data_IF_591530504712
#
_entry.id   IF_591530504712
#
_cell.length_a   1.000
_cell.length_b   1.000
_cell.length_c   1.000
_cell.angle_alpha   90.00
_cell.angle_beta   90.00
_cell.angle_gamma   90.00
#
_symmetry.space_group_name_H-M   'P 1'
#
loop_
_entity.id
_entity.type
_entity.pdbx_description
1 polymer ?
#
# COMPACT_ATOMS: atom_id res chain seq x y z
N UNK A 1 -57.75 11.98 -8.29
CA UNK A 1 -56.41 10.85 -8.35
C UNK A 1 -57.03 9.73 -7.69
N UNK A 2 -56.69 8.34 -8.83
CA UNK A 2 -57.53 7.16 -8.29
C UNK A 2 -56.65 6.87 -7.45
N UNK A 3 -56.96 6.72 -6.11
CA UNK A 3 -56.10 5.90 -4.74
C UNK A 3 -55.10 4.61 -5.15
N UNK A 4 -55.25 3.90 -6.18
CA UNK A 4 -54.33 2.92 -6.70
C UNK A 4 -52.98 3.54 -7.34
N UNK A 5 -53.49 4.88 -8.25
CA UNK A 5 -52.40 5.49 -8.43
C UNK A 5 -51.59 5.92 -7.31
N UNK A 6 -51.66 6.55 -6.82
CA UNK A 6 -51.46 7.22 -5.27
C UNK A 6 -50.31 6.19 -4.84
N UNK A 7 -50.79 5.29 -4.40
CA UNK A 7 -50.28 3.69 -3.61
C UNK A 7 -48.99 3.38 -4.61
N UNK A 8 -49.60 3.01 -5.99
CA UNK A 8 -48.34 3.11 -6.59
C UNK A 8 -46.91 3.61 -6.73
N UNK A 9 -47.32 5.08 -6.73
CA UNK A 9 -46.52 5.93 -6.89
C UNK A 9 -45.15 6.14 -5.06
N UNK A 10 -46.20 6.00 -4.36
CA UNK A 10 -45.45 5.58 -2.67
C UNK A 10 -44.44 4.21 -2.99
N UNK A 11 -44.82 3.50 -3.54
CA UNK A 11 -44.18 2.39 -3.48
C UNK A 11 -43.35 2.49 -4.72
N UNK A 12 -43.09 2.99 -5.76
CA UNK A 12 -42.63 2.89 -6.51
C UNK A 12 -40.91 4.64 -6.14
N UNK A 13 -41.43 5.31 -4.81
CA UNK A 13 -40.55 6.21 -4.19
C UNK A 13 -39.88 5.10 -3.03
N UNK A 14 -40.69 4.67 -2.66
CA UNK A 14 -39.67 3.90 -1.38
C UNK A 14 -39.06 2.92 -2.29
N UNK A 15 -39.26 2.41 -2.81
CA UNK A 15 -38.23 1.60 -3.42
C UNK A 15 -36.98 2.12 -4.36
N UNK A 16 -37.33 3.43 -4.93
CA UNK A 16 -36.02 4.42 -5.52
C UNK A 16 -35.43 4.50 -3.97
N UNK A 17 -35.93 5.21 -3.24
CA UNK A 17 -34.99 5.29 -1.75
C UNK A 17 -34.73 4.32 -1.76
N UNK A 18 -34.74 3.18 -1.64
CA UNK A 18 -34.18 1.67 -0.68
C UNK A 18 -33.15 1.35 -1.71
N UNK A 19 -32.99 1.49 -2.69
CA UNK A 19 -31.98 1.30 -3.96
C UNK A 19 -30.97 2.55 -3.83
N UNK A 20 -31.25 3.65 -3.62
CA UNK A 20 -30.24 4.68 -3.41
C UNK A 20 -29.55 4.63 -1.94
N UNK A 21 -30.31 4.27 -1.28
CA UNK A 21 -29.51 3.67 0.26
C UNK A 21 -28.62 2.68 0.28
N UNK A 22 -29.09 1.58 -0.89
CA UNK A 22 -28.45 0.45 -0.93
C UNK A 22 -26.81 0.90 -1.51
N UNK A 23 -26.78 1.64 -2.42
CA UNK A 23 -25.60 2.20 -3.45
C UNK A 23 -24.93 2.94 -2.51
N UNK A 24 -25.48 3.97 -2.10
CA UNK A 24 -24.83 4.50 -0.29
C UNK A 24 -24.36 3.64 -0.03
N UNK A 25 -24.99 2.68 0.65
CA UNK A 25 -24.10 1.54 1.80
C UNK A 25 -22.64 1.16 1.33
N UNK A 26 -23.06 0.73 -0.11
CA UNK A 26 -21.65 -0.11 -1.00
C UNK A 26 -20.96 0.57 -1.28
N UNK A 27 -21.44 2.14 -1.28
CA UNK A 27 -20.24 3.16 -1.33
C UNK A 27 -19.38 3.20 0.06
N UNK A 28 -20.11 3.47 0.62
CA UNK A 28 -19.33 3.76 2.14
C UNK A 28 -18.59 2.29 2.63
N UNK A 29 -19.19 1.53 2.20
CA UNK A 29 -17.89 0.38 2.74
C UNK A 29 -16.94 -0.28 1.94
N UNK A 30 -17.20 0.16 0.05
CA UNK A 30 -15.94 0.54 -0.67
C UNK A 30 -14.84 1.49 0.01
N UNK A 31 -15.35 2.71 0.17
CA UNK A 31 -14.72 3.71 0.41
C UNK A 31 -13.58 3.35 1.82
N UNK A 32 -14.39 2.87 3.04
CA UNK A 32 -14.17 2.31 4.02
C UNK A 32 -13.03 1.04 3.91
N UNK A 33 -13.17 0.23 3.25
CA UNK A 33 -12.14 -0.80 2.77
C UNK A 33 -10.87 -0.42 2.41
N UNK A 34 -11.19 1.06 1.19
CA UNK A 34 -9.79 1.66 1.12
C UNK A 34 -9.12 2.18 1.63
N UNK A 35 -10.03 3.12 2.72
CA UNK A 35 -8.97 3.79 3.84
C UNK A 35 -8.20 2.90 4.59
N UNK A 36 -9.02 1.53 5.27
CA UNK A 36 -8.42 0.48 5.69
C UNK A 36 -7.03 -0.07 5.03
N UNK A 37 -7.00 0.04 3.96
CA UNK A 37 -5.59 -0.70 3.09
C UNK A 37 -4.51 0.16 3.15
N UNK A 38 -5.08 1.69 3.00
CA UNK A 38 -4.29 2.88 3.31
C UNK A 38 -3.54 2.98 4.11
N UNK A 39 -4.59 3.02 5.26
CA UNK A 39 -3.79 2.94 6.64
C UNK A 39 -2.77 1.33 6.85
N UNK A 40 -3.63 0.14 7.06
CA UNK A 40 -2.54 -0.37 6.80
C UNK A 40 -1.37 -0.14 6.06
N UNK A 41 -1.53 0.10 5.05
CA UNK A 41 -0.21 -0.09 4.14
C UNK A 41 0.98 0.90 4.65
N UNK A 42 0.30 1.54 5.76
CA UNK A 42 1.25 2.90 6.20
C UNK A 42 1.44 2.89 7.25
N UNK A 43 0.84 1.88 7.98
CA UNK A 43 1.07 1.49 9.84
C UNK A 43 2.16 0.31 9.45
N UNK A 44 2.11 -0.77 8.25
CA UNK A 44 3.12 -1.41 7.91
C UNK A 44 4.29 -0.53 7.95
N UNK A 45 4.93 0.92 7.90
CA UNK A 45 5.87 1.02 7.35
C UNK A 45 6.53 1.72 8.66
N UNK A 46 8.13 1.53 9.06
CA UNK A 46 8.57 2.16 9.95
C UNK A 46 8.29 3.65 10.31
N UNK A 47 8.68 4.11 11.62
CA UNK A 47 8.01 5.46 11.55
C UNK A 47 9.01 6.68 11.21
N UNK A 48 10.18 6.55 10.97
CA UNK A 48 11.04 6.92 10.12
C UNK A 48 10.96 7.67 8.66
N UNK A 49 9.87 6.37 7.99
CA UNK A 49 9.78 6.55 6.86
C UNK A 49 8.09 7.59 6.66
N UNK A 50 8.71 8.69 6.25
CA UNK A 50 7.05 9.69 5.97
C UNK A 50 7.10 10.03 4.90
N UNK A 51 5.89 9.55 4.53
CA UNK A 51 5.18 9.58 3.35
C UNK A 51 4.52 10.98 3.00
N UNK A 52 3.90 11.08 1.73
CA UNK A 52 3.67 12.36 1.82
C UNK A 52 2.51 12.13 0.40
N UNK A 53 2.37 10.77 -0.12
CA UNK A 53 1.51 10.73 -0.86
C UNK A 53 1.05 8.73 -0.96
N UNK A 54 0.10 8.18 -1.63
CA UNK A 54 -0.03 7.16 -2.30
C UNK A 54 0.02 7.23 -3.49
N UNK A 55 1.11 6.54 -4.32
CA UNK A 55 1.01 5.85 -5.92
C UNK A 55 -0.25 5.13 -6.35
N UNK A 56 0.19 3.80 -5.40
CA UNK A 56 -0.38 2.78 -5.71
C UNK A 56 -0.97 2.06 -4.37
N UNK A 57 -1.96 1.33 -4.15
CA UNK A 57 -2.17 0.48 -3.27
C UNK A 57 -3.53 -0.72 -3.97
N UNK A 58 -2.80 -2.04 -4.13
CA UNK A 58 -3.37 -2.91 -4.68
C UNK A 58 -3.06 -4.38 -4.57
N UNK A 59 -4.14 -5.44 -4.09
CA UNK A 59 -3.76 -6.83 -4.21
C UNK A 59 -4.66 -7.51 -4.17
N UNK A 60 -4.08 -8.74 -4.09
CA UNK A 60 -5.25 -9.77 -3.94
C UNK A 60 -5.04 -10.79 -2.31
N UNK A 61 -6.32 -10.58 -1.70
CA UNK A 61 -6.82 -10.98 -0.33
C UNK A 61 -7.57 -12.34 -0.64
N UNK A 62 -7.07 -13.46 -0.23
CA UNK A 62 -7.85 -14.63 -0.19
C UNK A 62 -8.14 -14.97 1.19
N UNK A 63 -8.87 -16.10 1.44
CA UNK A 63 -9.63 -16.68 3.18
C UNK A 63 -8.25 -16.54 3.57
N UNK A 64 -7.07 -17.43 3.39
CA UNK A 64 -5.63 -17.50 4.01
C UNK A 64 -4.40 -17.19 3.76
N UNK A 65 -4.39 -16.01 2.59
CA UNK A 65 -3.14 -16.06 2.40
C UNK A 65 -3.40 -14.30 1.04
N UNK A 66 -2.79 -13.81 0.96
CA UNK A 66 -2.88 -12.73 0.34
C UNK A 66 -1.13 -12.03 -0.40
N UNK A 67 -1.75 -11.35 -1.51
CA UNK A 67 -0.55 -10.59 -1.79
C UNK A 67 -0.68 -9.34 -2.41
N UNK A 68 0.62 -8.08 -2.32
CA UNK A 68 -0.35 -6.97 -2.62
C UNK A 68 1.00 -5.59 -2.62
N UNK A 69 0.83 -4.95 -3.08
CA UNK A 69 1.81 -3.91 -3.18
C UNK A 69 1.20 -2.65 -2.80
N UNK A 70 2.42 -1.40 -2.02
CA UNK A 70 1.63 -0.45 -1.46
C UNK A 70 3.26 0.67 -2.35
N UNK A 71 2.96 1.06 -3.42
CA UNK A 71 3.85 2.41 -3.91
C UNK A 71 3.57 3.66 -3.26
N UNK A 72 4.12 4.29 -2.38
CA UNK A 72 3.95 5.39 -1.59
C UNK A 72 4.79 6.49 -2.25
N UNK A 73 4.38 7.73 -2.24
CA UNK A 73 5.25 9.11 -2.23
C UNK A 73 6.24 8.95 -1.11
N UNK A 74 7.42 9.37 -1.17
CA UNK A 74 8.44 9.87 0.38
C UNK A 74 8.07 10.75 0.39
N UNK A 75 8.50 11.58 1.55
CA UNK A 75 8.65 13.01 1.66
C UNK A 75 9.78 13.45 1.14
N UNK A 76 9.52 15.02 1.34
CA UNK A 76 10.96 15.93 0.75
C UNK A 76 11.73 15.57 1.92
N UNK A 77 11.55 16.03 2.98
CA UNK A 77 12.58 15.49 4.23
C UNK A 77 13.38 14.28 4.58
N UNK A 78 12.41 13.37 4.26
CA UNK A 78 13.13 11.76 4.43
C UNK A 78 13.94 11.96 3.10
N UNK A 79 13.68 11.98 1.81
CA UNK A 79 14.42 12.68 0.54
C UNK A 79 15.51 13.21 1.05
N UNK A 80 15.77 14.39 1.78
CA UNK A 80 16.81 14.91 1.91
C UNK A 80 17.47 14.36 3.25
N UNK A 81 16.98 13.78 3.69
CA UNK A 81 17.53 12.86 4.87
C UNK A 81 18.36 11.99 4.27
N UNK A 82 18.26 11.06 3.47
CA UNK A 82 18.36 9.74 3.08
C UNK A 82 19.49 10.22 1.96
N UNK A 83 19.58 11.53 1.42
CA UNK A 83 20.64 11.85 0.23
C UNK A 83 21.78 12.57 1.28
N UNK A 84 21.63 13.05 2.27
CA UNK A 84 22.66 13.31 3.33
C UNK A 84 23.17 12.04 4.40
N UNK A 85 22.72 11.34 4.65
CA UNK A 85 23.15 10.03 6.31
C UNK A 85 23.28 8.42 5.29
N UNK A 86 22.53 8.99 3.82
CA UNK A 86 22.22 7.50 2.92
C UNK A 86 21.48 6.39 4.07
N UNK A 87 22.24 5.37 3.76
CA UNK A 87 21.92 3.89 4.39
C UNK A 87 21.84 4.17 6.25
N UNK A 88 22.36 4.92 6.84
CA UNK A 88 22.53 5.04 7.84
C UNK A 88 21.31 5.91 8.56
N UNK A 89 20.46 6.54 7.65
CA UNK A 89 19.50 7.50 8.28
C UNK A 89 17.91 6.29 8.41
N UNK A 90 18.44 4.74 8.08
CA UNK A 90 17.43 3.77 8.52
C UNK A 90 17.54 2.73 9.47
N UNK A 91 18.82 2.54 10.14
CA UNK A 91 19.46 1.51 10.53
C UNK A 91 18.36 1.28 11.94
N UNK A 92 17.89 2.48 12.37
CA UNK A 92 16.70 1.86 13.51
C UNK A 92 15.56 1.72 12.68
N UNK A 93 15.43 2.59 11.84
CA UNK A 93 13.63 1.81 11.44
C UNK A 93 13.35 0.43 11.19
N UNK A 94 13.53 0.07 11.87
CA UNK A 94 12.97 -1.93 11.88
C UNK A 94 11.87 -2.31 12.01
N UNK A 95 11.04 -1.36 13.10
CA UNK A 95 9.48 -1.64 13.46
C UNK A 95 8.51 -0.98 12.69
N UNK A 96 7.65 -1.33 12.42
CA UNK A 96 6.50 -0.66 11.46
C UNK A 96 5.74 0.25 12.56
N UNK A 97 5.24 0.97 12.31
CA UNK A 97 4.72 2.22 13.25
C UNK A 97 3.30 1.75 13.87
N UNK A 98 2.44 0.99 13.34
CA UNK A 98 1.32 0.81 13.56
C UNK A 98 1.41 -1.03 14.33
N UNK A 99 2.26 -1.37 14.44
CA UNK A 99 2.65 -2.11 15.31
C UNK A 99 3.90 -2.63 16.38
N UNK A 100 3.87 -1.48 17.35
CA UNK A 100 5.13 -1.47 17.82
C UNK A 100 5.34 -2.53 18.72
N UNK A 101 4.47 -3.72 18.92
CA UNK A 101 4.93 -5.09 20.25
C UNK A 101 5.08 -5.94 18.80
N UNK A 102 4.54 -6.25 17.60
CA UNK A 102 4.57 -7.04 17.01
C UNK A 102 5.84 -7.81 16.12
N UNK A 103 6.02 -9.07 16.43
CA UNK A 103 7.73 -9.35 15.94
C UNK A 103 7.08 -9.62 14.41
N UNK A 104 5.77 -9.94 13.32
CA UNK A 104 5.62 -9.82 12.58
C UNK A 104 6.07 -8.84 11.33
N UNK A 105 5.76 -7.60 12.59
CA UNK A 105 6.03 -6.26 12.05
C UNK A 105 7.57 -6.18 12.07
N UNK A 106 8.30 -6.52 12.48
CA UNK A 106 9.67 -6.67 12.54
C UNK A 106 10.65 -6.82 10.99
N UNK A 107 11.76 -6.29 10.38
CA UNK A 107 11.97 -5.53 9.63
C UNK A 107 13.48 -6.09 9.91
N UNK A 108 14.41 -6.92 9.20
CA UNK A 108 15.51 -6.93 9.30
C UNK A 108 16.47 -6.01 8.98
N UNK A 109 18.46 -6.00 9.04
CA UNK A 109 18.75 -4.85 9.09
C UNK A 109 18.78 -4.52 7.60
N UNK A 110 18.98 -2.92 7.06
CA UNK A 110 18.89 -2.69 5.94
C UNK A 110 19.55 -2.49 4.78
N UNK A 111 19.61 -2.62 3.86
CA UNK A 111 21.32 -2.64 3.23
C UNK A 111 20.85 -2.17 1.48
N UNK A 112 21.69 -1.89 1.18
CA UNK A 112 22.16 -1.14 0.18
C UNK A 112 21.32 -1.72 -1.06
N UNK A 113 20.68 -1.29 -1.68
CA UNK A 113 19.97 -2.26 -3.36
C UNK A 113 21.61 -2.58 -4.13
N UNK A 114 21.37 -4.05 -4.45
CA UNK A 114 22.55 -4.03 -5.35
C UNK A 114 22.47 -3.80 -6.63
N UNK A 115 23.98 -3.57 -7.14
CA UNK A 115 23.77 -2.55 -8.83
C UNK A 115 23.14 -3.84 -9.97
N UNK A 116 23.38 -5.10 -9.48
CA UNK A 116 22.50 -5.70 -10.91
C UNK A 116 22.29 -6.79 -9.66
N UNK A 117 20.97 -7.34 -10.06
CA UNK A 117 19.74 -8.62 -10.26
C UNK A 117 20.40 -9.67 -9.42
N UNK A 118 20.19 -9.55 -8.16
CA UNK A 118 19.52 -10.54 -7.29
C UNK A 118 19.40 -10.11 -5.87
N UNK A 119 18.22 -8.91 -5.50
CA UNK A 119 17.53 -9.21 -4.43
C UNK A 119 16.33 -10.16 -4.24
N UNK A 120 17.15 -10.91 -3.70
CA UNK A 120 16.01 -12.41 -3.05
C UNK A 120 15.11 -11.49 -2.26
N UNK A 121 15.32 -10.84 -1.49
CA UNK A 121 14.32 -10.23 -0.67
C UNK A 121 13.27 -9.43 -1.18
N UNK A 122 13.35 -9.09 -2.53
CA UNK A 122 12.36 -8.33 -3.53
C UNK A 122 11.09 -9.10 -4.01
N UNK A 123 11.27 -10.47 -4.03
CA UNK A 123 9.99 -10.84 -4.42
C UNK A 123 8.99 -10.78 -4.02
N UNK A 124 8.86 -10.24 -2.96
CA UNK A 124 7.15 -10.00 -2.29
C UNK A 124 6.86 -8.44 -2.92
N UNK A 125 7.85 -7.93 -3.50
CA UNK A 125 7.50 -6.34 -4.13
C UNK A 125 7.08 -6.86 -5.42
N UNK A 126 8.15 -7.89 -6.45
CA UNK A 126 7.82 -7.77 -7.71
C UNK A 126 5.87 -8.73 -7.74
N UNK A 127 6.06 -9.41 -7.14
CA UNK A 127 4.73 -10.43 -6.72
C UNK A 127 3.59 -9.41 -6.47
N UNK A 128 3.45 -8.98 -5.91
CA UNK A 128 2.72 -7.24 -4.89
C UNK A 128 2.47 -6.50 -6.53
N UNK A 129 3.60 -6.45 -7.11
CA UNK A 129 3.57 -5.24 -8.21
C UNK A 129 2.17 -6.00 -9.38
N UNK A 130 2.47 -7.56 -9.18
CA UNK A 130 1.51 -8.69 -9.82
C UNK A 130 0.69 -8.57 -9.85
N UNK A 131 0.53 -8.79 -8.54
CA UNK A 131 -1.03 -8.93 -7.78
C UNK A 131 -2.20 -7.51 -7.60
N UNK A 132 -1.49 -6.39 -7.71
CA UNK A 132 -2.25 -4.96 -7.98
C UNK A 132 -2.45 -4.39 -9.20
N UNK A 133 -2.04 -5.27 -10.19
CA UNK A 133 -1.86 -5.54 -11.57
C UNK A 133 -1.47 -3.54 -11.60
N UNK A 134 -0.08 -3.31 -11.64
CA UNK A 134 0.50 -2.07 -11.15
C UNK A 134 0.81 -2.03 -12.99
N UNK A 135 0.67 -0.59 -13.18
CA UNK A 135 1.32 -0.44 -14.66
C UNK A 135 2.83 -0.75 -15.31
N UNK A 136 2.77 -1.05 -16.46
CA UNK A 136 4.09 -1.42 -16.76
C UNK A 136 5.22 -0.10 -16.73
N UNK A 137 4.73 1.24 -16.43
CA UNK A 137 5.94 1.78 -16.60
C UNK A 137 6.38 2.04 -15.41
N UNK A 138 5.51 2.26 -13.51
CA UNK A 138 5.73 1.92 -12.64
C UNK A 138 6.51 0.82 -12.05
N UNK A 139 6.21 -0.23 -12.88
CA UNK A 139 6.77 -1.83 -12.88
C UNK A 139 8.14 -1.53 -13.49
N UNK A 140 8.21 -0.91 -14.47
CA UNK A 140 9.73 -0.88 -15.15
C UNK A 140 10.82 0.52 -14.58
N UNK A 141 10.06 1.27 -13.95
CA UNK A 141 10.92 2.35 -12.93
C UNK A 141 10.87 1.88 -11.79
N UNK A 142 10.68 0.88 -11.02
CA UNK A 142 11.12 0.34 -9.94
C UNK A 142 12.16 -1.12 -9.96
N UNK A 143 11.57 -1.53 -11.70
CA UNK A 143 12.92 -2.21 -11.87
C UNK A 143 13.94 -2.17 -12.28
N UNK A 144 13.98 -0.99 -12.66
CA UNK A 144 15.37 -0.38 -13.50
C UNK A 144 16.24 0.44 -12.01
N UNK A 145 15.17 1.13 -10.91
CA UNK A 145 16.26 1.28 -10.03
C UNK A 145 17.48 0.98 -9.71
N UNK A 146 18.52 1.62 -10.00
CA UNK A 146 19.89 1.05 -9.22
C UNK A 146 20.57 1.67 -7.74
N UNK A 147 20.05 1.77 -7.47
CA UNK A 147 19.99 3.22 -6.16
C UNK A 147 19.17 2.73 -5.25
N UNK A 148 19.20 2.16 -4.52
CA UNK A 148 18.14 2.40 -3.21
C UNK A 148 18.37 1.35 -2.26
N UNK A 149 17.49 1.47 -1.15
CA UNK A 149 17.25 0.70 0.37
C UNK A 149 16.59 -0.02 0.64
N UNK A 150 16.85 -1.35 1.04
CA UNK A 150 15.77 -2.28 0.89
C UNK A 150 15.87 -3.10 2.67
N UNK A 151 14.76 -3.89 2.67
CA UNK A 151 15.13 -4.44 4.15
C UNK A 151 13.66 -5.98 3.95
N UNK A 152 13.55 -6.32 4.58
CA UNK A 152 12.74 -7.68 4.67
C UNK A 152 11.66 -8.26 5.93
N UNK A 153 10.88 -8.47 5.99
CA UNK A 153 10.37 -9.21 7.24
C UNK A 153 9.97 -10.33 7.02
N UNK A 154 9.11 -10.71 7.52
CA UNK A 154 7.91 -12.21 7.36
C UNK A 154 6.92 -11.91 6.20
N UNK A 155 7.30 -12.83 5.50
CA UNK A 155 5.91 -12.25 4.30
C UNK A 155 6.39 -11.06 3.61
N UNK A 156 7.01 -10.26 3.68
CA UNK A 156 7.34 -8.79 3.09
C UNK A 156 8.76 -8.02 2.67
N UNK A 157 8.44 -6.77 2.59
CA UNK A 157 9.80 -6.26 1.84
C UNK A 157 9.15 -4.68 1.36
N UNK A 158 10.35 -3.73 2.16
CA UNK A 158 10.60 -2.80 2.08
C UNK A 158 10.99 -2.25 1.12
N UNK A 159 11.28 -1.44 0.01
CA UNK A 159 12.39 -0.90 -0.95
C UNK A 159 12.06 0.83 -0.77
N UNK A 160 13.14 1.42 -0.70
CA UNK A 160 12.96 2.73 -0.49
C UNK A 160 13.59 3.25 -1.70
N UNK A 161 13.08 4.35 -2.62
CA UNK A 161 13.81 4.69 -3.87
C UNK A 161 13.96 5.91 -4.11
N UNK A 162 15.05 6.72 -3.26
CA UNK A 162 15.17 8.39 -3.04
C UNK A 162 15.65 9.38 -4.32
N UNK A 163 15.89 8.35 -5.14
CA UNK A 163 16.14 9.17 -6.28
C UNK A 163 14.87 9.56 -7.14
N UNK A 164 14.01 8.41 -7.06
CA UNK A 164 12.57 8.25 -7.89
C UNK A 164 11.19 8.59 -6.77
N UNK A 165 11.54 9.20 -5.29
CA UNK A 165 11.03 9.61 -4.41
C UNK A 165 9.90 8.73 -3.95
N UNK A 166 10.39 7.49 -3.98
CA UNK A 166 9.62 6.25 -3.48
C UNK A 166 9.65 5.62 -2.29
N UNK A 167 8.73 4.93 -2.00
CA UNK A 167 8.90 3.63 -0.60
C UNK A 167 7.86 2.67 -1.30
N UNK A 168 8.11 1.54 -1.45
CA UNK A 168 7.49 0.45 -1.63
C UNK A 168 7.68 -0.58 -0.68
N UNK A 169 6.28 -0.63 -0.66
CA UNK A 169 6.16 -2.37 0.46
C UNK A 169 5.24 -2.86 -0.05
N UNK A 170 6.14 -4.75 -0.35
CA UNK A 170 5.38 -5.46 -0.82
C UNK A 170 4.98 -6.67 0.38
N UNK A 171 3.95 -7.56 -0.13
CA UNK A 171 3.85 -8.85 0.50
C UNK A 171 3.35 -9.83 -0.02
N UNK A 172 3.86 -10.51 0.47
CA UNK A 172 2.82 -12.51 -0.23
C UNK A 172 3.22 -12.71 1.03
N UNK A 173 1.71 -13.58 1.48
CA UNK A 173 1.69 -14.67 2.33
C UNK A 173 0.09 -14.63 2.90
#
# INVERSE_FOLDING_TARGET
MNPLTSALYVVAQLLYRAVLLWFCLLLLLYLGYKLAERSYAIDALPAPLEVDGLVLVGGESGFREGCGVAVLRMSPALRARLQRDGLAALQQARQARGYADDDYYRYEPWQALPAQGDGDGLAPIFLGLQCADADDELSARIGRASQGYYTTKHEGALLVLPREGLIVFGYFG
#
